data_IF_857668450534
#
_entry.id   IF_857668450534
#
_cell.length_a   1.000
_cell.length_b   1.000
_cell.length_c   1.000
_cell.angle_alpha   90.00
_cell.angle_beta   90.00
_cell.angle_gamma   90.00
#
_symmetry.space_group_name_H-M   'P 1'
#
loop_
_entity.id
_entity.type
_entity.pdbx_description
1 polymer ?
#
# COMPACT_ATOMS: atom_id res chain seq x y z
N UNK A 1 15.95 -3.41 8.77
CA UNK A 1 15.98 -1.66 8.52
C UNK A 1 15.12 -0.98 8.15
N UNK A 2 15.45 -1.24 6.72
CA UNK A 2 14.30 -0.59 5.69
C UNK A 2 13.09 -0.46 6.13
N UNK A 3 12.90 -1.78 6.31
CA UNK A 3 11.48 -2.24 6.68
C UNK A 3 10.28 -1.74 7.99
N UNK A 4 11.34 -1.72 8.78
CA UNK A 4 11.11 -1.35 10.33
C UNK A 4 10.93 0.18 10.47
N UNK A 5 11.87 0.97 9.31
CA UNK A 5 11.98 2.54 9.78
C UNK A 5 10.39 2.65 9.06
N UNK A 6 10.57 1.83 7.38
CA UNK A 6 8.87 2.18 6.48
C UNK A 6 7.72 2.13 7.83
N UNK A 7 7.41 1.27 8.48
CA UNK A 7 6.29 0.79 8.95
C UNK A 7 6.11 1.53 10.62
N UNK A 8 7.13 1.88 10.73
CA UNK A 8 7.13 2.80 12.23
C UNK A 8 7.55 4.58 12.07
N UNK A 9 7.22 4.48 10.26
CA UNK A 9 7.04 5.93 10.07
C UNK A 9 5.63 6.08 10.12
N UNK A 10 5.11 5.40 9.46
CA UNK A 10 3.34 5.46 8.85
C UNK A 10 2.75 5.53 10.20
N UNK A 11 2.86 5.37 11.35
CA UNK A 11 1.83 6.00 12.15
C UNK A 11 2.25 7.32 13.32
N UNK A 12 3.15 7.90 12.52
CA UNK A 12 3.27 9.36 12.86
C UNK A 12 2.52 10.31 12.58
N UNK A 13 1.32 10.64 13.05
CA UNK A 13 0.35 11.30 12.98
C UNK A 13 0.57 12.92 13.20
N UNK A 14 1.78 13.37 13.67
CA UNK A 14 1.93 14.39 14.13
C UNK A 14 3.49 15.02 12.96
N UNK A 15 3.47 14.14 11.89
CA UNK A 15 4.85 14.81 11.19
C UNK A 15 4.28 14.26 9.96
N UNK A 16 3.45 15.03 9.27
CA UNK A 16 2.77 14.46 7.74
C UNK A 16 4.15 14.52 6.57
N UNK A 17 4.98 15.13 6.77
CA UNK A 17 6.46 15.43 6.25
C UNK A 17 7.32 13.95 6.35
N UNK A 18 7.02 13.54 7.53
CA UNK A 18 7.79 11.72 7.89
C UNK A 18 6.86 10.75 6.84
N UNK A 19 5.23 10.85 6.79
CA UNK A 19 5.00 9.73 6.57
C UNK A 19 4.47 10.06 4.68
N UNK A 20 5.04 11.37 4.59
CA UNK A 20 5.11 11.87 2.63
C UNK A 20 6.68 11.25 2.89
N UNK A 21 7.46 10.83 3.07
CA UNK A 21 9.04 10.72 3.11
C UNK A 21 8.74 8.79 3.24
N UNK A 22 8.41 8.35 4.16
CA UNK A 22 8.25 6.93 4.26
C UNK A 22 6.93 6.46 3.32
N UNK A 23 5.70 6.80 2.56
CA UNK A 23 5.59 7.06 1.43
C UNK A 23 6.61 6.75 -0.16
N UNK A 24 7.39 7.76 -0.10
CA UNK A 24 8.36 7.73 -1.32
C UNK A 24 9.16 6.71 -0.83
N UNK A 25 9.39 6.77 0.12
CA UNK A 25 10.68 5.38 0.19
C UNK A 25 9.74 3.64 0.00
N UNK A 26 8.93 3.65 0.14
CA UNK A 26 7.90 2.58 -0.01
C UNK A 26 7.39 2.45 -1.49
N UNK A 27 7.21 3.68 -1.92
CA UNK A 27 6.79 3.74 -3.65
C UNK A 27 8.33 2.87 -4.50
N UNK A 28 9.34 3.60 -3.92
CA UNK A 28 10.64 2.97 -4.62
C UNK A 28 10.89 1.74 -4.47
N UNK A 29 10.24 1.32 -3.06
CA UNK A 29 11.04 -0.34 -2.77
C UNK A 29 10.32 -1.37 -3.62
N UNK A 30 8.85 -1.05 -3.84
CA UNK A 30 7.61 -1.23 -4.20
C UNK A 30 7.88 -1.72 -5.70
N UNK A 31 8.11 -0.39 -6.21
CA UNK A 31 8.31 -0.16 -7.97
C UNK A 31 9.72 -1.04 -7.99
N UNK A 32 10.76 -1.14 -7.63
CA UNK A 32 11.76 -2.08 -7.44
C UNK A 32 11.71 -3.28 -7.23
N UNK A 33 10.63 -3.68 -6.65
CA UNK A 33 10.15 -5.21 -5.93
C UNK A 33 9.32 -6.04 -7.51
N UNK A 34 8.12 -4.77 -7.88
CA UNK A 34 7.35 -5.24 -8.85
C UNK A 34 7.91 -5.54 -9.76
N UNK A 35 8.97 -4.74 -10.46
CA UNK A 35 10.15 -4.80 -11.44
C UNK A 35 10.55 -5.93 -11.88
N UNK A 36 10.73 -6.79 -10.75
CA UNK A 36 11.66 -7.64 -10.29
C UNK A 36 10.69 -8.94 -10.69
N UNK A 37 9.82 -8.79 -9.75
CA UNK A 37 8.98 -10.32 -10.05
C UNK A 37 8.39 -9.82 -11.56
N UNK A 38 8.11 -9.23 -12.15
CA UNK A 38 8.10 -8.78 -13.58
C UNK A 38 8.94 -9.35 -14.69
N UNK A 39 10.50 -9.23 -14.43
CA UNK A 39 11.57 -9.70 -15.64
C UNK A 39 11.60 -10.95 -15.37
N UNK A 40 11.77 -11.35 -13.69
CA UNK A 40 12.36 -13.02 -13.39
C UNK A 40 11.67 -12.91 -11.93
N UNK A 41 10.46 -14.19 -12.14
CA UNK A 41 10.19 -14.57 -10.48
C UNK A 41 11.13 -15.68 -10.04
N UNK A 42 12.43 -16.05 -10.45
CA UNK A 42 13.70 -16.72 -9.94
C UNK A 42 14.42 -15.83 -8.79
N UNK A 43 14.39 -14.53 -9.14
CA UNK A 43 15.25 -13.61 -8.74
C UNK A 43 14.83 -13.86 -7.21
N UNK A 44 15.82 -13.26 -6.20
CA UNK A 44 14.87 -12.76 -5.08
C UNK A 44 14.82 -11.63 -5.03
N UNK A 45 13.09 -11.18 -4.41
CA UNK A 45 12.22 -10.08 -4.74
C UNK A 45 12.04 -10.06 -2.93
N UNK A 46 11.88 -9.08 -2.32
CA UNK A 46 11.22 -8.85 -1.19
C UNK A 46 10.33 -9.84 -0.80
N UNK A 47 11.12 -10.46 0.25
CA UNK A 47 10.04 -11.62 1.21
C UNK A 47 8.78 -11.20 1.72
N UNK A 48 8.04 -12.36 1.89
CA UNK A 48 6.19 -12.59 1.70
C UNK A 48 6.05 -11.67 3.16
N UNK A 49 6.67 -11.88 4.28
CA UNK A 49 6.25 -11.29 5.42
C UNK A 49 6.90 -10.40 5.90
N UNK A 50 7.85 -9.29 4.82
CA UNK A 50 8.47 -8.02 4.37
C UNK A 50 7.11 -7.10 4.05
N UNK A 51 6.89 -7.89 2.90
CA UNK A 51 5.47 -7.42 2.08
C UNK A 51 4.15 -7.55 3.14
N UNK A 52 3.94 -8.39 3.03
CA UNK A 52 2.89 -8.32 4.61
C UNK A 52 2.92 -6.99 5.51
N UNK A 53 4.39 -6.89 6.16
CA UNK A 53 4.24 -6.01 7.32
C UNK A 53 4.62 -4.46 6.64
N UNK A 54 4.68 -4.15 5.35
CA UNK A 54 4.71 -2.93 4.22
C UNK A 54 3.28 -2.66 4.35
N UNK A 55 2.33 -3.80 3.67
CA UNK A 55 1.07 -3.39 3.38
C UNK A 55 -0.02 -3.01 4.66
N UNK A 56 -0.08 -3.81 5.56
CA UNK A 56 -0.42 -3.33 6.77
C UNK A 56 -0.01 -2.11 7.44
N UNK A 57 0.95 -1.97 7.70
CA UNK A 57 1.53 -0.39 7.92
C UNK A 57 0.66 0.61 7.33
N UNK A 58 0.78 0.76 5.93
CA UNK A 58 0.31 1.19 4.75
C UNK A 58 -1.08 1.49 4.85
N UNK A 59 -1.96 0.23 4.89
CA UNK A 59 -3.29 0.64 4.83
C UNK A 59 -3.55 1.24 6.10
N UNK A 60 -3.58 0.79 6.98
CA UNK A 60 -3.39 1.70 8.84
C UNK A 60 -3.22 2.75 8.54
N UNK A 61 -1.82 3.36 8.04
CA UNK A 61 -2.10 4.55 8.02
C UNK A 61 -2.94 5.66 6.76
N UNK A 62 -3.23 4.85 5.72
CA UNK A 62 -4.33 5.35 5.25
C UNK A 62 -5.57 5.88 5.59
N UNK A 63 -5.91 4.47 6.59
CA UNK A 63 -7.46 4.97 7.38
C UNK A 63 -6.73 5.61 8.69
N UNK A 64 -5.97 6.17 9.18
CA UNK A 64 -5.53 7.26 10.10
C UNK A 64 -5.40 8.61 9.16
N UNK A 65 -5.23 8.65 7.77
CA UNK A 65 -5.31 10.31 7.39
C UNK A 65 -6.66 10.77 6.91
N UNK A 66 -6.45 11.74 7.57
CA UNK A 66 -7.49 12.98 7.37
C UNK A 66 -7.19 14.34 6.98
N UNK A 67 -5.98 14.43 6.81
CA UNK A 67 -5.37 16.07 6.49
C UNK A 67 -4.79 16.01 5.42
N UNK A 68 -3.71 15.52 5.36
CA UNK A 68 -2.57 15.46 3.75
C UNK A 68 -3.13 14.65 3.11
N UNK A 69 -3.53 15.25 1.78
CA UNK A 69 -3.79 14.80 0.49
C UNK A 69 -2.65 13.91 -0.20
N UNK A 70 -1.31 14.94 -0.52
CA UNK A 70 -0.20 14.26 -0.12
C UNK A 70 0.08 12.92 0.51
N UNK A 71 0.50 12.83 1.86
CA UNK A 71 0.42 12.06 2.39
C UNK A 71 -0.75 10.36 2.19
N UNK A 72 -1.70 10.86 1.52
CA UNK A 72 -2.54 9.72 1.10
C UNK A 72 -2.56 9.31 -0.01
N UNK A 73 -1.92 10.69 -0.79
CA UNK A 73 -1.45 10.24 -2.35
C UNK A 73 -0.26 9.16 -2.87
N UNK A 74 0.50 9.67 -1.79
CA UNK A 74 2.12 8.46 -1.69
C UNK A 74 1.85 7.18 -1.29
N UNK A 75 1.13 7.48 -0.38
CA UNK A 75 0.44 5.70 0.27
C UNK A 75 0.09 5.16 -0.36
N UNK A 76 -1.19 5.90 -1.44
CA UNK A 76 -2.12 4.61 -1.90
C UNK A 76 -1.32 4.54 -2.90
N UNK A 77 -0.24 5.10 -3.62
CA UNK A 77 0.59 4.55 -4.76
C UNK A 77 1.60 3.86 -4.32
N UNK A 78 1.99 4.02 -3.30
CA UNK A 78 3.35 3.16 -3.21
C UNK A 78 2.45 1.46 -2.51
N UNK A 79 1.66 1.57 -2.21
CA UNK A 79 0.42 0.20 -1.90
C UNK A 79 0.54 -0.49 -3.35
N UNK A 80 -0.28 0.68 -4.37
CA UNK A 80 -0.10 0.10 -5.75
C UNK A 80 0.62 -0.68 -5.97
N UNK A 81 2.06 -0.07 -6.28
CA UNK A 81 3.03 -0.36 -6.60
C UNK A 81 3.28 -2.30 -6.07
N UNK A 82 3.23 -2.05 -4.77
CA UNK A 82 3.38 -3.71 -4.05
C UNK A 82 2.79 -4.53 -4.30
N UNK A 83 1.17 -4.22 -4.40
CA UNK A 83 -0.04 -5.14 -4.72
C UNK A 83 -0.20 -5.37 -6.21
N UNK A 84 0.36 -4.39 -7.13
CA UNK A 84 0.23 -4.82 -8.34
C UNK A 84 0.74 -6.36 -8.49
N UNK A 85 0.16 -7.27 -9.56
CA UNK A 85 0.70 -8.21 -9.97
C UNK A 85 1.32 -9.33 -8.61
N UNK A 86 0.61 -9.73 -7.43
CA UNK A 86 1.03 -10.45 -6.48
C UNK A 86 0.06 -11.28 -7.05
N UNK A 87 0.40 -12.40 -5.89
CA UNK A 87 -0.26 -14.10 -6.06
C UNK A 87 -1.95 -13.76 -5.11
N UNK A 88 -2.65 -14.18 -6.31
CA UNK A 88 -4.13 -14.10 -5.44
C UNK A 88 -4.36 -15.04 -4.27
N UNK A 89 -3.79 -15.77 -4.11
CA UNK A 89 -3.67 -16.63 -2.95
C UNK A 89 -2.55 -17.07 -2.49
N UNK A 90 -1.74 -15.72 -2.13
CA UNK A 90 -0.49 -15.56 -1.35
C UNK A 90 -0.88 -14.71 -0.12
N UNK A 91 0.20 -14.51 0.95
CA UNK A 91 -0.15 -14.40 1.99
C UNK A 91 -0.25 -12.19 1.96
N UNK A 92 0.08 -12.08 0.68
CA UNK A 92 -0.12 -10.17 0.93
C UNK A 92 -1.28 -10.32 0.86
N UNK A 93 -2.06 -11.39 -0.55
CA UNK A 93 -3.63 -10.88 -1.42
C UNK A 93 -4.50 -11.21 0.16
N UNK A 94 -4.03 -12.31 0.97
CA UNK A 94 -5.21 -12.89 2.00
C UNK A 94 -5.12 -11.87 3.41
N UNK A 95 -4.07 -11.41 3.52
CA UNK A 95 -3.54 -9.96 4.51
C UNK A 95 -4.88 -8.92 4.16
N UNK A 96 -4.85 -8.24 2.58
CA UNK A 96 -5.26 -7.54 2.41
C UNK A 96 -7.11 -7.59 2.50
N UNK A 97 -7.50 -9.03 2.32
CA UNK A 97 -8.78 -9.53 2.13
C UNK A 97 -9.17 -9.33 3.74
N UNK A 98 -8.62 -9.54 4.80
CA UNK A 98 -8.43 -9.94 6.46
C UNK A 98 -8.29 -8.75 7.37
N UNK A 99 -7.75 -7.83 6.67
CA UNK A 99 -7.79 -6.16 6.65
C UNK A 99 -9.13 -5.21 6.05
N UNK A 100 -9.54 -5.71 5.33
CA UNK A 100 -10.75 -5.03 4.69
C UNK A 100 -10.32 -3.53 4.19
N UNK A 101 -8.87 -3.82 3.26
CA UNK A 101 -8.47 -2.75 2.74
C UNK A 101 -9.01 -2.03 1.86
N UNK A 102 -10.11 -2.67 1.06
CA UNK A 102 -10.50 -1.58 0.22
C UNK A 102 -11.74 -0.71 0.57
N UNK A 103 -12.27 -1.36 1.93
CA UNK A 103 -13.40 -0.49 2.38
C UNK A 103 -12.66 0.33 3.52
N UNK A 104 -11.21 0.30 3.72
CA UNK A 104 -10.76 1.06 4.28
C UNK A 104 -10.17 2.27 3.38
N UNK A 105 -9.73 1.91 2.21
CA UNK A 105 -9.49 3.34 1.24
C UNK A 105 -10.42 3.66 0.86
N UNK A 106 -11.67 3.00 0.61
CA UNK A 106 -12.97 3.85 0.01
C UNK A 106 -13.88 4.40 0.58
N UNK A 107 -13.11 4.55 2.23
CA UNK A 107 -14.02 5.25 2.99
C UNK A 107 -13.36 6.79 3.09
N UNK A 108 -11.89 7.42 2.42
CA UNK A 108 -10.96 8.18 2.18
C UNK A 108 -11.98 9.45 1.10
N UNK A 109 -12.60 8.80 0.36
CA UNK A 109 -13.77 9.53 -0.42
C UNK A 109 -14.30 10.65 0.24
N UNK A 110 -15.00 10.14 1.19
CA UNK A 110 -15.94 11.15 2.04
C UNK A 110 -14.67 12.84 2.69
N UNK A 111 -13.34 12.03 3.14
CA UNK A 111 -12.45 12.99 3.32
C UNK A 111 -11.61 13.90 2.14
N UNK A 112 -11.28 12.86 1.68
CA UNK A 112 -10.25 13.38 0.33
C UNK A 112 -11.00 13.01 -1.33
N UNK A 113 -12.70 13.86 -1.39
CA UNK A 113 -13.24 13.94 -2.58
C UNK A 113 -12.54 13.89 -3.90
N UNK A 114 -11.63 14.99 -3.60
CA UNK A 114 -10.90 15.44 -5.25
C UNK A 114 -9.72 14.28 -5.33
N UNK A 115 -9.28 13.05 -4.91
CA UNK A 115 -8.12 12.17 -4.61
C UNK A 115 -8.75 11.11 -5.37
N UNK A 116 -8.28 11.03 -7.00
CA UNK A 116 -9.14 10.06 -7.91
C UNK A 116 -8.33 8.30 -7.67
N UNK A 117 -7.33 8.46 -7.02
CA UNK A 117 -6.34 7.36 -6.79
C UNK A 117 -7.26 6.41 -5.64
N UNK A 118 -7.92 7.36 -4.89
CA UNK A 118 -9.03 6.33 -3.71
C UNK A 118 -9.60 5.44 -4.74
N UNK A 119 -10.40 6.00 -5.53
CA UNK A 119 -11.13 5.24 -6.72
C UNK A 119 -10.65 3.99 -7.33
N UNK A 120 -9.10 4.21 -8.11
CA UNK A 120 -8.28 3.84 -8.53
C UNK A 120 -8.18 2.26 -7.82
N UNK A 121 -7.57 2.81 -6.39
CA UNK A 121 -6.74 1.86 -5.78
C UNK A 121 -8.03 0.29 -4.95
N UNK A 122 -9.52 1.26 -4.67
CA UNK A 122 -10.00 1.07 -3.88
C UNK A 122 -10.99 -0.19 -5.47
N UNK A 123 -11.77 0.40 -5.82
CA UNK A 123 -12.23 -0.39 -7.43
C UNK A 123 -12.00 -1.27 -7.74
N UNK A 124 -10.68 -0.81 -8.91
CA UNK A 124 -10.03 -1.23 -9.65
C UNK A 124 -9.28 -2.61 -8.92
N UNK A 125 -7.67 -2.07 -8.37
CA UNK A 125 -6.73 -2.82 -8.24
C UNK A 125 -7.26 -3.95 -6.58
N UNK A 126 -7.82 -3.35 -5.80
CA UNK A 126 -8.57 -4.04 -4.73
C UNK A 126 -9.63 -4.93 -4.75
N UNK A 127 -10.98 -4.27 -5.55
CA UNK A 127 -11.99 -4.98 -5.76
C UNK A 127 -11.77 -5.73 -6.33
N UNK A 128 -11.80 -5.04 -8.23
CA UNK A 128 -11.57 -6.09 -8.70
C UNK A 128 -10.20 -6.88 -9.19
N UNK A 129 -9.54 -6.48 -8.68
CA UNK A 129 -7.90 -6.80 -9.09
C UNK A 129 -7.72 -8.17 -7.74
N UNK A 130 -8.26 -8.07 -6.48
CA UNK A 130 -8.25 -9.33 -5.22
C UNK A 130 -9.71 -9.87 -4.91
N UNK A 131 -10.16 -10.01 -5.98
CA UNK A 131 -11.72 -11.01 -6.04
C UNK A 131 -11.39 -12.28 -6.10
N UNK A 132 -11.24 -12.63 -5.47
CA UNK A 132 -11.36 -15.00 -5.79
C UNK A 132 -12.21 -15.03 -6.58
N UNK A 133 -11.20 -15.69 -7.75
CA UNK A 133 -12.47 -15.81 -8.88
C UNK A 133 -13.44 -17.10 -8.69
#
# INVERSE_FOLDING_TARGET
>A
PMIQLIASSFPDDSHNNVRVAASSLLFNLALANRQLRAKDSSKAHLPDGDQVELAASAVEAVGQEEKSAEALRGMLSALGHLVYGTDLDGELADLLRALDAQGTIAAKRKIFPNEKLVSEVADELLGKGLARP
#
